data_IF_752966940512
#
_entry.id   IF_752966940512
#
_cell.length_a   1.000
_cell.length_b   1.000
_cell.length_c   1.000
_cell.angle_alpha   90.00
_cell.angle_beta   90.00
_cell.angle_gamma   90.00
#
_symmetry.space_group_name_H-M   'P 1'
#
loop_
_entity.id
_entity.type
_entity.pdbx_description
1 polymer ?
#
# COMPACT_ATOMS: atom_id res chain seq x y z
N UNK A 1 11.88 3.99 15.77
CA UNK A 1 11.29 4.57 15.47
C UNK A 1 11.21 5.25 15.30
N UNK A 2 10.88 5.42 15.08
CA UNK A 2 11.06 6.09 14.54
C UNK A 2 10.48 6.70 13.95
N UNK A 3 10.79 6.74 13.41
CA UNK A 3 10.45 7.20 12.62
C UNK A 3 9.09 8.01 12.90
N UNK A 4 8.90 8.68 13.54
CA UNK A 4 8.20 9.20 13.06
C UNK A 4 8.36 10.12 13.68
N UNK A 5 8.15 10.29 13.91
CA UNK A 5 7.52 10.60 14.37
C UNK A 5 6.66 11.71 14.96
N UNK A 6 6.76 11.48 14.47
CA UNK A 6 6.64 12.79 14.47
C UNK A 6 5.43 13.43 15.36
N UNK A 7 6.04 14.15 16.19
CA UNK A 7 5.27 15.05 16.77
C UNK A 7 3.81 15.84 16.65
N UNK A 8 4.12 16.27 15.41
CA UNK A 8 3.06 17.22 14.53
C UNK A 8 1.94 16.26 14.05
N UNK A 9 2.20 14.87 13.92
CA UNK A 9 1.29 13.50 13.61
C UNK A 9 1.03 13.36 14.58
N UNK A 10 1.30 13.25 15.89
CA UNK A 10 0.92 12.48 17.34
C UNK A 10 -0.55 13.54 17.61
N UNK A 11 0.34 14.68 18.00
CA UNK A 11 -0.62 16.06 18.18
C UNK A 11 -1.99 16.27 17.33
N UNK A 12 -1.88 15.71 15.97
CA UNK A 12 -2.87 15.80 15.13
C UNK A 12 -4.18 14.74 15.17
N UNK A 13 -3.09 13.21 15.58
CA UNK A 13 -4.38 12.48 16.42
C UNK A 13 -5.05 12.22 17.81
N UNK A 14 -4.25 13.30 18.60
CA UNK A 14 -4.39 13.35 19.87
C UNK A 14 -5.42 14.21 20.07
N UNK A 15 -5.70 15.48 19.09
CA UNK A 15 -6.64 16.34 18.85
C UNK A 15 -7.93 15.95 18.56
N UNK A 16 -7.79 14.48 17.65
CA UNK A 16 -8.89 14.03 16.61
C UNK A 16 -9.21 12.96 17.72
N UNK A 17 -8.56 12.48 18.15
CA UNK A 17 -9.00 11.55 19.53
C UNK A 17 -10.18 12.22 20.44
N UNK A 18 -9.42 13.44 20.94
CA UNK A 18 -9.86 14.46 22.01
C UNK A 18 -11.91 14.47 21.67
N UNK A 19 -11.97 14.59 20.25
CA UNK A 19 -13.11 14.53 19.85
C UNK A 19 -13.83 16.28 19.64
N UNK A 20 -13.17 16.96 19.30
CA UNK A 20 -13.10 18.34 18.99
C UNK A 20 -14.35 18.40 18.11
N UNK A 21 -15.41 19.28 17.62
CA UNK A 21 -16.09 19.38 16.98
C UNK A 21 -15.57 19.70 15.39
N UNK A 22 -14.61 20.16 15.21
CA UNK A 22 -13.35 20.72 14.19
C UNK A 22 -13.00 19.30 13.56
N UNK A 23 -12.56 18.67 14.64
CA UNK A 23 -11.29 17.51 14.71
C UNK A 23 -12.14 16.40 14.21
N UNK A 24 -13.93 16.39 14.79
CA UNK A 24 -14.69 14.92 14.15
C UNK A 24 -15.09 15.07 12.68
N UNK A 25 -15.64 16.88 12.39
CA UNK A 25 -16.01 17.19 11.55
C UNK A 25 -14.87 16.67 10.13
N UNK A 26 -14.00 17.35 10.46
CA UNK A 26 -12.48 17.02 9.26
C UNK A 26 -12.56 15.56 8.85
N UNK A 27 -12.71 14.56 10.46
CA UNK A 27 -12.47 13.18 10.22
C UNK A 27 -13.54 12.45 9.33
N UNK A 28 -15.06 13.20 9.70
CA UNK A 28 -15.65 12.57 8.67
C UNK A 28 -16.08 12.61 7.11
N UNK A 29 -15.35 13.88 7.09
CA UNK A 29 -15.43 14.43 5.66
C UNK A 29 -14.13 13.61 5.28
N UNK A 30 -12.87 13.70 5.92
CA UNK A 30 -11.84 12.51 5.48
C UNK A 30 -12.30 10.86 5.03
N UNK A 31 -13.17 10.90 5.91
CA UNK A 31 -14.00 9.19 5.23
C UNK A 31 -14.71 9.20 4.26
N UNK A 32 -15.31 10.08 4.33
CA UNK A 32 -17.11 10.35 3.37
C UNK A 32 -15.91 10.63 2.01
N UNK A 33 -14.92 11.56 2.03
CA UNK A 33 -13.75 11.97 0.57
C UNK A 33 -12.65 10.41 0.21
N UNK A 34 -12.45 9.90 1.43
CA UNK A 34 -10.92 8.92 1.31
C UNK A 34 -11.53 7.83 1.07
N UNK A 35 -13.22 7.39 0.86
CA UNK A 35 -13.31 6.43 0.72
C UNK A 35 -12.76 5.50 -0.52
N UNK A 36 -11.49 4.24 -0.31
CA UNK A 36 -10.91 3.57 -0.71
C UNK A 36 -11.48 2.91 -1.89
N UNK A 37 -11.25 3.31 -2.85
CA UNK A 37 -11.89 1.94 -4.17
C UNK A 37 -10.85 1.49 -5.06
N UNK A 38 -10.64 0.34 -4.64
CA UNK A 38 -9.61 -0.87 -5.05
C UNK A 38 -9.60 -1.25 -6.20
N UNK A 39 -8.98 -1.39 -7.81
CA UNK A 39 -9.16 -1.71 -9.07
C UNK A 39 -9.80 -2.98 -8.89
N UNK A 40 -10.44 -3.88 -9.69
CA UNK A 40 -11.01 -5.12 -9.27
C UNK A 40 -10.05 -5.80 -10.19
N UNK A 41 -8.96 -5.46 -11.27
CA UNK A 41 -7.86 -6.52 -11.36
C UNK A 41 -7.01 -5.19 -11.56
N UNK A 42 -5.71 -6.24 -11.40
CA UNK A 42 -4.90 -5.60 -11.45
C UNK A 42 -3.66 -6.26 -12.50
N UNK A 43 -2.96 -5.64 -13.58
CA UNK A 43 -2.05 -6.26 -14.26
C UNK A 43 -0.73 -6.43 -13.89
N UNK A 44 -0.39 -7.83 -12.64
CA UNK A 44 0.82 -7.60 -12.05
C UNK A 44 2.39 -8.43 -12.63
N UNK A 45 1.72 -8.49 -14.47
CA UNK A 45 3.21 -8.84 -15.36
C UNK A 45 3.45 -7.36 -15.43
N UNK A 46 2.90 -6.55 -15.88
CA UNK A 46 2.94 -5.60 -16.48
C UNK A 46 3.67 -4.52 -15.05
N UNK A 47 3.27 -4.19 -14.25
CA UNK A 47 3.97 -4.06 -13.38
C UNK A 47 5.40 -4.07 -13.18
N UNK A 48 5.12 -5.80 -12.89
CA UNK A 48 6.87 -6.52 -12.97
C UNK A 48 7.78 -5.78 -13.97
N UNK A 49 6.91 -5.71 -14.81
CA UNK A 49 8.12 -5.59 -16.51
C UNK A 49 8.55 -4.11 -16.42
N UNK A 50 7.53 -3.50 -16.00
CA UNK A 50 7.85 -2.30 -15.95
C UNK A 50 9.04 -1.63 -15.02
N UNK A 51 9.49 -3.03 -14.15
CA UNK A 51 10.17 -2.44 -13.28
C UNK A 51 11.53 -3.41 -13.66
N UNK A 52 11.05 -3.90 -14.42
CA UNK A 52 12.62 -4.64 -15.32
C UNK A 52 12.92 -5.76 -14.23
N UNK A 53 11.83 -6.54 -13.48
CA UNK A 53 12.84 -7.79 -12.38
C UNK A 53 12.03 -8.89 -12.88
N UNK A 54 12.53 -10.17 -12.43
CA UNK A 54 11.65 -11.66 -12.75
C UNK A 54 10.86 -11.64 -11.55
N UNK A 55 10.33 -13.07 -11.90
CA UNK A 55 9.37 -12.86 -11.21
C UNK A 55 9.60 -13.30 -9.86
N UNK A 56 10.83 -14.36 -9.28
CA UNK A 56 11.71 -13.65 -8.04
C UNK A 56 12.10 -12.66 -7.30
N UNK A 57 12.41 -12.08 -8.39
CA UNK A 57 12.68 -10.62 -7.80
C UNK A 57 11.76 -9.99 -7.52
N UNK A 58 10.47 -9.65 -8.32
CA UNK A 58 9.44 -8.86 -8.01
C UNK A 58 9.05 -9.33 -6.26
N UNK A 59 8.99 -10.79 -6.31
CA UNK A 59 8.92 -11.44 -5.21
C UNK A 59 9.18 -11.10 -3.83
N UNK A 60 10.93 -10.92 -4.30
CA UNK A 60 11.42 -10.30 -2.72
C UNK A 60 11.79 -9.12 -2.36
N UNK A 61 11.36 -8.00 -3.67
CA UNK A 61 11.44 -6.71 -3.23
C UNK A 61 10.47 -6.40 -2.69
N UNK A 62 9.12 -7.02 -2.58
CA UNK A 62 8.20 -6.75 -2.96
C UNK A 62 7.41 -7.28 -0.73
N UNK A 63 8.37 -8.68 -0.41
CA UNK A 63 7.35 -9.29 0.20
C UNK A 63 6.53 -10.47 -0.29
N UNK A 64 6.76 -10.86 -1.37
CA UNK A 64 5.50 -11.52 -1.51
C UNK A 64 5.92 -12.72 -1.74
N UNK A 65 4.83 -14.00 -1.59
CA UNK A 65 5.29 -14.96 -2.12
C UNK A 65 5.38 -15.43 -4.10
N UNK A 66 6.61 -16.15 -4.18
CA UNK A 66 6.60 -15.99 -5.56
C UNK A 66 5.64 -16.43 -6.21
N UNK A 67 4.95 -17.91 -5.63
CA UNK A 67 4.16 -18.55 -6.48
C UNK A 67 2.64 -17.75 -6.24
N UNK A 68 2.47 -17.28 -5.57
CA UNK A 68 0.97 -15.90 -5.44
C UNK A 68 1.30 -15.05 -6.53
N UNK A 69 2.66 -14.41 -7.21
CA UNK A 69 2.84 -13.54 -7.94
C UNK A 69 2.94 -14.50 -10.08
N UNK A 70 3.43 -15.83 -9.62
CA UNK A 70 3.13 -16.64 -10.56
C UNK A 70 1.42 -16.73 -11.17
N UNK A 71 1.02 -17.10 -9.84
CA UNK A 71 -0.41 -17.75 -9.87
C UNK A 71 -1.55 -16.41 -10.19
N UNK A 72 -0.70 -15.48 -10.35
CA UNK A 72 -1.76 -13.92 -10.54
C UNK A 72 -1.52 -13.23 -12.03
N UNK A 73 -0.15 -13.82 -12.57
CA UNK A 73 0.31 -13.84 -13.88
C UNK A 73 -0.22 -14.52 -15.13
N UNK A 74 -0.49 -15.87 -14.81
CA UNK A 74 -1.18 -16.73 -15.29
C UNK A 74 -2.73 -16.63 -15.20
N UNK A 75 -3.27 -16.01 -14.45
CA UNK A 75 -4.89 -16.06 -14.58
C UNK A 75 -5.25 -16.99 -13.40
N UNK A 76 -4.13 -18.08 -12.83
CA UNK A 76 -4.63 -19.13 -12.21
C UNK A 76 -5.04 -18.19 -10.97
N UNK A 77 -5.09 -17.19 -10.32
CA UNK A 77 -5.39 -17.36 -8.62
C UNK A 77 -5.40 -15.04 -8.83
N UNK A 78 -6.49 -14.49 -8.36
CA UNK A 78 -6.57 -13.28 -8.44
C UNK A 78 -6.11 -12.78 -7.17
N UNK A 79 -5.36 -11.58 -7.12
CA UNK A 79 -4.74 -10.62 -6.07
C UNK A 79 -5.99 -10.50 -5.10
N UNK A 80 -6.05 -10.85 -3.82
CA UNK A 80 -7.25 -10.56 -2.76
C UNK A 80 -7.10 -8.79 -2.79
N UNK A 81 -8.14 -8.63 -1.82
CA UNK A 81 -8.09 -6.78 -1.96
C UNK A 81 -6.66 -6.46 -1.00
N UNK A 82 -6.05 -6.74 -0.20
CA UNK A 82 -4.75 -6.30 0.08
C UNK A 82 -3.77 -6.29 -0.39
N UNK A 83 -3.45 -7.70 -1.09
CA UNK A 83 -2.23 -7.77 -2.43
C UNK A 83 -3.07 -6.86 -3.60
N UNK A 84 -4.15 -6.31 -3.86
CA UNK A 84 -4.67 -5.22 -4.90
C UNK A 84 -3.88 -3.42 -4.45
N UNK A 85 -4.31 -3.83 -2.85
CA UNK A 85 -3.75 -2.17 -2.42
C UNK A 85 -2.38 -2.02 -2.45
N UNK A 86 -1.29 -3.25 -1.82
CA UNK A 86 -0.16 -3.29 -2.19
C UNK A 86 0.07 -3.21 -3.58
N UNK A 87 0.14 -3.78 -4.68
CA UNK A 87 0.30 -3.98 -5.83
C UNK A 87 -0.10 -2.59 -6.24
N UNK A 88 -1.34 -2.12 -6.17
CA UNK A 88 -1.74 -0.64 -6.55
C UNK A 88 -0.35 0.74 -6.27
N UNK A 89 0.15 0.18 -4.88
CA UNK A 89 1.11 1.13 -4.09
C UNK A 89 2.53 1.03 -4.43
N UNK A 90 2.97 -0.19 -5.03
CA UNK A 90 3.63 -0.46 -6.33
C UNK A 90 4.01 0.11 -7.39
N UNK A 91 2.29 0.37 -7.82
CA UNK A 91 3.30 0.84 -9.24
C UNK A 91 2.72 2.04 -9.50
N UNK A 92 2.53 3.16 -8.12
CA UNK A 92 2.29 4.51 -8.43
C UNK A 92 3.61 4.90 -7.97
N UNK A 93 4.62 3.81 -6.51
CA UNK A 93 5.66 4.59 -6.31
C UNK A 93 6.25 3.57 -6.20
N UNK A 94 7.15 2.46 -6.49
CA UNK A 94 8.02 1.46 -6.10
C UNK A 94 8.55 1.76 -5.33
N UNK A 95 9.47 2.90 -5.44
CA UNK A 95 10.73 3.43 -5.18
C UNK A 95 10.71 3.35 -3.70
N UNK A 96 9.46 3.85 -3.13
CA UNK A 96 8.69 4.43 -1.83
C UNK A 96 8.73 3.30 -0.86
N UNK A 97 7.55 2.28 -1.86
CA UNK A 97 7.24 0.86 -1.20
C UNK A 97 9.04 -0.25 -1.35
N UNK A 98 10.06 0.17 -2.24
CA UNK A 98 11.01 -0.74 -1.67
C UNK A 98 11.61 -0.27 -0.17
N UNK A 99 11.61 1.17 -0.05
CA UNK A 99 12.38 1.40 0.95
C UNK A 99 11.52 1.27 2.10
N UNK A 100 10.58 1.54 1.95
CA UNK A 100 9.74 1.33 3.08
C UNK A 100 9.88 -0.07 3.54
N UNK A 101 9.96 -1.25 3.02
CA UNK A 101 9.68 -2.87 3.48
C UNK A 101 11.43 -2.76 3.55
N UNK A 102 12.56 -2.41 3.35
CA UNK A 102 13.77 -2.70 3.34
C UNK A 102 13.53 -2.09 4.78
N UNK A 103 13.11 -1.10 5.52
CA UNK A 103 13.26 -0.70 6.68
C UNK A 103 12.90 -1.61 7.66
N UNK A 104 12.18 -1.97 7.15
CA UNK A 104 11.00 -2.96 7.95
C UNK A 104 11.84 -4.04 8.41
N UNK A 105 13.17 -5.02 7.70
CA UNK A 105 13.35 -5.90 7.98
C UNK A 105 14.59 -6.14 9.18
#
# INVERSE_FOLDING_TARGET
>A
MAYYQGDAMSKLFEEMAQGTAEARAYMDGKRKGYKVTLPETVDVRAIRKRLRLSQGRFADRFGLPVDAVRHWESGRRQPEAAARALLTLIAADPQFVMRTLAKSA
#
